data_IF_942687519694
#
_entry.id   IF_942687519694
#
_cell.length_a   1.000
_cell.length_b   1.000
_cell.length_c   1.000
_cell.angle_alpha   90.00
_cell.angle_beta   90.00
_cell.angle_gamma   90.00
#
_symmetry.space_group_name_H-M   'P 1'
#
loop_
_entity.id
_entity.type
_entity.pdbx_description
1 polymer ?
#
# COMPACT_ATOMS: atom_id res chain seq x y z
N UNK A 1 72.71 -27.40 -27.53
CA UNK A 1 71.28 -28.07 -27.97
C UNK A 1 71.10 -29.15 -27.22
N UNK A 2 69.95 -29.67 -26.28
CA UNK A 2 68.78 -28.97 -26.24
C UNK A 2 68.23 -30.11 -24.79
N UNK A 3 67.53 -29.83 -23.91
CA UNK A 3 66.53 -29.97 -23.08
C UNK A 3 66.37 -28.96 -21.93
N UNK A 4 65.94 -28.08 -21.33
CA UNK A 4 64.99 -28.43 -20.31
C UNK A 4 63.97 -27.90 -20.57
N UNK A 5 63.11 -29.02 -20.36
CA UNK A 5 61.56 -29.03 -20.24
C UNK A 5 61.17 -28.48 -18.84
N UNK A 6 60.64 -26.69 -19.31
CA UNK A 6 59.57 -25.87 -18.88
C UNK A 6 58.97 -26.55 -18.31
N UNK A 7 58.15 -26.98 -16.83
CA UNK A 7 57.11 -27.52 -16.59
C UNK A 7 55.74 -26.67 -17.21
N UNK A 8 54.69 -27.31 -17.71
CA UNK A 8 53.38 -26.59 -18.12
C UNK A 8 52.81 -25.55 -17.11
N UNK A 9 52.46 -24.72 -17.24
CA UNK A 9 51.60 -24.17 -16.75
C UNK A 9 50.34 -24.67 -16.52
N UNK A 10 49.58 -25.10 -15.23
CA UNK A 10 48.35 -26.12 -15.14
C UNK A 10 47.56 -24.31 -15.45
N UNK A 11 46.41 -24.64 -16.27
CA UNK A 11 45.17 -22.94 -15.92
C UNK A 11 44.52 -23.83 -14.93
N UNK A 12 44.88 -23.66 -13.68
CA UNK A 12 43.96 -23.85 -12.26
C UNK A 12 42.97 -22.49 -12.36
N UNK A 13 41.31 -22.51 -12.41
CA UNK A 13 40.64 -22.32 -12.27
C UNK A 13 40.29 -21.61 -11.24
N UNK A 14 41.01 -20.29 -11.21
CA UNK A 14 40.98 -19.16 -9.74
C UNK A 14 41.41 -18.13 -10.24
N UNK A 15 40.15 -17.18 -10.18
CA UNK A 15 40.60 -15.51 -9.91
C UNK A 15 41.61 -14.81 -9.36
N UNK A 16 42.91 -14.28 -10.04
CA UNK A 16 43.68 -13.77 -9.34
C UNK A 16 43.05 -12.46 -8.23
N UNK A 17 43.91 -12.26 -6.95
CA UNK A 17 43.01 -11.11 -6.26
C UNK A 17 42.99 -9.94 -6.97
N UNK A 18 43.59 -9.61 -7.95
CA UNK A 18 43.61 -8.32 -8.85
C UNK A 18 42.39 -8.39 -9.50
N UNK A 19 42.26 -9.68 -10.31
CA UNK A 19 40.82 -9.79 -10.84
C UNK A 19 39.89 -9.61 -9.74
N UNK A 20 39.48 -10.38 -9.06
CA UNK A 20 38.29 -9.87 -7.69
C UNK A 20 38.29 -8.65 -7.49
N UNK A 21 40.04 -7.99 -7.22
CA UNK A 21 39.49 -6.12 -7.47
C UNK A 21 38.78 -5.63 -8.32
N UNK A 22 39.55 -5.84 -9.96
CA UNK A 22 38.56 -5.69 -10.56
C UNK A 22 36.99 -5.51 -10.84
N UNK A 23 36.74 -6.47 -10.85
CA UNK A 23 35.18 -7.12 -10.52
C UNK A 23 34.37 -6.43 -9.38
N UNK A 24 35.24 -6.16 -8.12
CA UNK A 24 34.58 -5.24 -6.98
C UNK A 24 34.32 -4.25 -7.45
N UNK A 25 35.12 -3.29 -8.04
CA UNK A 25 35.20 -2.04 -8.75
C UNK A 25 34.13 -1.89 -9.48
N UNK A 26 34.17 -3.20 -10.61
CA UNK A 26 32.87 -2.85 -11.56
C UNK A 26 31.33 -2.81 -10.88
N UNK A 27 31.23 -3.42 -9.67
CA UNK A 27 30.50 -3.93 -9.04
C UNK A 27 30.19 -2.41 -8.82
N UNK A 28 30.80 -1.63 -7.82
CA UNK A 28 30.95 -0.72 -7.15
C UNK A 28 30.64 0.56 -8.52
N UNK A 29 30.69 0.49 -10.06
CA UNK A 29 30.48 1.39 -10.78
C UNK A 29 29.38 1.61 -11.23
N UNK A 30 28.11 0.60 -11.29
CA UNK A 30 26.89 0.35 -10.81
C UNK A 30 26.17 1.38 -10.12
N UNK A 31 26.96 1.62 -9.15
CA UNK A 31 26.26 2.81 -7.46
C UNK A 31 26.51 4.37 -7.78
N UNK A 32 27.37 4.28 -9.17
CA UNK A 32 27.77 6.22 -9.27
C UNK A 32 26.67 6.54 -10.53
N UNK A 33 25.55 6.36 -10.48
CA UNK A 33 24.37 7.01 -11.77
C UNK A 33 22.78 7.12 -11.01
N UNK A 34 23.45 8.38 -10.19
CA UNK A 34 22.10 8.92 -8.98
C UNK A 34 20.56 8.76 -9.74
N UNK A 35 20.20 8.42 -11.19
CA UNK A 35 19.41 8.14 -11.96
C UNK A 35 19.08 6.38 -11.58
N UNK A 36 20.19 5.42 -11.98
CA UNK A 36 19.75 4.33 -11.32
C UNK A 36 19.61 3.48 -10.27
N UNK A 37 19.99 4.47 -8.94
CA UNK A 37 19.61 4.33 -7.91
C UNK A 37 18.48 4.85 -7.39
N UNK A 38 17.91 5.92 -8.25
CA UNK A 38 16.45 6.37 -8.06
C UNK A 38 15.46 5.41 -9.01
N UNK A 39 16.02 5.28 -9.93
CA UNK A 39 15.39 4.03 -10.81
C UNK A 39 15.11 2.76 -9.98
N UNK A 40 15.73 2.05 -9.34
CA UNK A 40 15.96 0.80 -8.54
C UNK A 40 14.90 0.99 -7.45
N UNK A 41 15.05 2.32 -6.34
CA UNK A 41 14.30 2.52 -5.66
C UNK A 41 12.34 2.53 -5.98
N UNK A 42 12.41 3.43 -7.17
CA UNK A 42 10.99 3.21 -8.06
C UNK A 42 10.91 2.49 -7.81
N UNK A 43 11.38 1.44 -8.49
CA UNK A 43 10.72 0.40 -9.52
C UNK A 43 10.64 -1.09 -8.31
N UNK A 44 11.34 -0.55 -6.71
CA UNK A 44 10.38 -1.67 -5.52
C UNK A 44 9.23 -1.42 -5.96
N UNK A 45 8.76 -2.45 -6.26
CA UNK A 45 7.00 -2.66 -6.64
C UNK A 45 6.68 -2.11 -4.97
N UNK A 46 5.56 -1.42 -4.55
CA UNK A 46 5.16 -0.59 -3.60
C UNK A 46 4.02 -2.64 -3.67
N UNK A 47 4.73 -2.95 -2.19
CA UNK A 47 4.02 -4.56 -1.99
C UNK A 47 2.41 -4.43 -2.00
N UNK A 48 2.12 -5.32 -3.18
CA UNK A 48 0.66 -5.42 -3.87
C UNK A 48 -0.64 -5.03 -2.45
N UNK A 49 -0.62 -4.64 -2.04
CA UNK A 49 -1.46 -4.31 -1.10
C UNK A 49 -3.18 -3.88 -1.56
N UNK A 50 -3.01 -3.82 -2.58
CA UNK A 50 -4.59 -3.59 -3.37
C UNK A 50 -5.51 -4.83 -3.49
N UNK A 51 -4.66 -5.81 -4.03
CA UNK A 51 -4.54 -7.50 -4.43
C UNK A 51 -5.04 -8.39 -2.75
N UNK A 52 -4.21 -8.26 -1.61
CA UNK A 52 -4.89 -9.27 -0.60
C UNK A 52 -5.06 -8.73 0.45
N UNK A 53 -5.41 -7.26 0.32
CA UNK A 53 -6.27 -6.46 1.58
C UNK A 53 -7.53 -7.17 1.65
N UNK A 54 -7.93 -6.94 0.23
CA UNK A 54 -9.50 -7.23 0.10
C UNK A 54 -10.27 -8.49 0.68
N UNK A 55 -9.46 -9.76 0.57
CA UNK A 55 -9.42 -11.61 0.69
C UNK A 55 -9.02 -11.50 1.93
N UNK A 56 -7.81 -10.80 3.03
CA UNK A 56 -7.94 -11.01 4.02
C UNK A 56 -9.05 -10.67 5.01
N UNK A 57 -9.42 -11.87 6.06
CA UNK A 57 -10.43 -11.99 6.89
C UNK A 57 -10.36 -11.04 7.68
N UNK A 58 -9.35 -11.39 8.38
CA UNK A 58 -8.84 -10.38 9.67
C UNK A 58 -9.03 -8.30 9.62
N UNK A 59 -8.95 -8.37 7.76
CA UNK A 59 -8.34 -6.70 8.28
C UNK A 59 -9.94 -6.89 8.08
N UNK A 60 -10.81 -7.77 6.66
CA UNK A 60 -12.16 -7.16 6.86
C UNK A 60 -12.79 -7.29 8.13
N UNK A 61 -12.55 -8.01 9.28
CA UNK A 61 -13.47 -8.17 10.54
C UNK A 61 -13.29 -6.40 11.03
N UNK A 62 -11.65 -5.91 11.42
CA UNK A 62 -11.51 -4.75 11.80
C UNK A 62 -12.00 -3.42 10.90
N UNK A 63 -12.28 -3.87 9.83
CA UNK A 63 -12.85 -2.91 8.97
C UNK A 63 -14.41 -2.64 9.32
N UNK A 64 -15.42 -3.86 9.22
CA UNK A 64 -16.56 -4.01 9.55
C UNK A 64 -16.79 -3.28 11.32
N UNK A 65 -15.84 -3.85 12.04
CA UNK A 65 -16.07 -3.33 13.54
C UNK A 65 -15.88 -2.21 13.65
N UNK A 66 -14.79 -1.46 12.90
CA UNK A 66 -14.67 0.26 13.01
C UNK A 66 -15.53 0.90 12.03
N UNK A 67 -16.16 0.34 10.77
CA UNK A 67 -17.49 0.99 10.43
C UNK A 67 -18.84 0.36 11.15
N UNK A 68 -18.76 -0.21 12.00
CA UNK A 68 -20.15 -0.35 12.77
C UNK A 68 -20.03 0.68 14.12
N UNK A 69 -18.69 1.14 14.15
CA UNK A 69 -18.67 2.69 15.55
C UNK A 69 -19.28 3.69 14.86
N UNK A 70 -18.53 3.51 14.01
CA UNK A 70 -18.93 5.11 13.19
C UNK A 70 -20.28 5.12 12.83
N UNK A 71 -20.60 4.12 12.51
CA UNK A 71 -22.70 3.76 12.46
C UNK A 71 -23.44 4.67 13.74
N UNK A 72 -22.59 3.85 14.54
CA UNK A 72 -22.99 4.75 15.85
C UNK A 72 -23.07 5.97 16.44
N UNK A 73 -21.93 6.44 15.92
CA UNK A 73 -21.57 8.14 15.87
C UNK A 73 -22.56 9.08 14.94
N UNK A 74 -22.64 8.24 13.76
CA UNK A 74 -23.54 8.88 12.82
C UNK A 74 -24.60 9.07 13.58
N UNK A 75 -25.41 7.67 13.65
CA UNK A 75 -26.62 7.94 14.81
C UNK A 75 -26.91 8.64 15.61
N UNK A 76 -25.87 8.65 16.43
CA UNK A 76 -25.99 9.46 17.80
C UNK A 76 -26.12 10.75 17.33
N UNK A 77 -25.23 11.37 16.51
CA UNK A 77 -24.98 12.72 15.93
C UNK A 77 -26.35 13.27 15.17
N UNK A 78 -27.54 11.81 14.75
CA UNK A 78 -28.98 12.56 13.84
C UNK A 78 -29.96 12.54 15.21
N UNK A 79 -29.63 12.14 15.55
CA UNK A 79 -30.70 12.14 17.12
C UNK A 79 -30.03 12.92 18.05
N UNK A 80 -28.94 13.28 18.63
CA UNK A 80 -28.85 14.35 18.57
C UNK A 80 -29.02 16.12 18.70
N UNK A 81 -28.40 16.18 17.58
CA UNK A 81 -29.00 17.80 16.62
C UNK A 81 -30.16 17.55 15.45
N UNK A 82 -30.82 16.20 15.73
CA UNK A 82 -31.79 15.98 14.62
C UNK A 82 -31.93 16.54 13.18
N UNK A 83 -30.81 16.04 12.82
CA UNK A 83 -30.37 16.62 11.40
C UNK A 83 -29.84 15.31 10.51
N UNK A 84 -30.15 15.22 9.50
CA UNK A 84 -29.80 13.96 8.42
C UNK A 84 -28.54 15.42 7.42
N UNK A 85 -28.18 15.80 7.59
CA UNK A 85 -26.95 17.13 6.66
C UNK A 85 -26.14 15.99 6.65
N UNK A 86 -25.44 15.38 5.27
CA UNK A 86 -24.24 14.96 5.33
C UNK A 86 -22.85 15.32 5.13
N UNK A 87 -22.73 17.13 5.26
CA UNK A 87 -21.64 17.93 5.11
C UNK A 87 -21.57 18.28 7.02
N UNK A 88 -22.66 18.92 7.90
CA UNK A 88 -22.07 18.27 9.45
C UNK A 88 -21.95 17.12 9.88
N UNK A 89 -22.18 16.59 9.37
CA UNK A 89 -22.11 14.73 9.58
C UNK A 89 -20.23 14.83 9.36
N UNK A 90 -19.94 15.04 8.34
CA UNK A 90 -19.00 14.67 7.63
C UNK A 90 -17.80 15.42 8.30
N UNK A 91 -18.24 16.85 8.85
CA UNK A 91 -17.10 17.68 9.69
C UNK A 91 -17.27 17.15 11.05
N UNK A 92 -18.15 16.77 11.40
CA UNK A 92 -17.82 16.11 13.15
C UNK A 92 -16.87 15.00 13.11
N UNK A 93 -17.25 13.90 11.98
CA UNK A 93 -16.14 12.90 11.84
C UNK A 93 -15.69 12.77 11.69
N UNK A 94 -14.69 13.79 10.97
CA UNK A 94 -13.22 14.09 10.39
C UNK A 94 -13.70 13.16 8.86
N UNK A 95 -14.73 12.47 8.72
CA UNK A 95 -14.99 11.53 7.06
C UNK A 95 -15.36 12.66 5.92
N UNK A 96 -15.06 12.07 4.71
CA UNK A 96 -15.50 12.33 3.72
C UNK A 96 -17.06 12.87 3.69
N UNK A 97 -17.41 13.50 2.98
CA UNK A 97 -18.77 13.90 2.64
C UNK A 97 -19.52 13.00 2.13
N UNK A 98 -19.03 12.11 0.85
CA UNK A 98 -19.49 10.96 0.21
C UNK A 98 -19.57 10.02 1.23
N UNK A 99 -18.63 9.58 2.31
CA UNK A 99 -18.87 8.68 3.70
C UNK A 99 -20.03 8.85 4.23
N UNK A 100 -20.08 9.92 4.80
CA UNK A 100 -21.35 10.23 5.58
C UNK A 100 -22.51 10.13 4.88
N UNK A 101 -23.12 10.57 3.33
CA UNK A 101 -23.99 10.26 2.35
C UNK A 101 -23.80 8.38 2.48
N UNK A 102 -22.89 7.83 2.57
CA UNK A 102 -22.76 6.20 2.37
C UNK A 102 -23.75 5.85 4.05
N UNK A 103 -22.90 6.55 4.76
CA UNK A 103 -23.55 5.72 6.33
C UNK A 103 -25.31 6.44 6.70
N UNK A 104 -25.19 7.39 6.26
CA UNK A 104 -26.61 7.88 6.14
C UNK A 104 -27.20 6.67 5.22
N UNK A 105 -27.88 7.04 4.02
CA UNK A 105 -28.37 5.53 3.40
C UNK A 105 -28.10 4.29 3.25
N UNK A 106 -27.22 3.74 4.42
CA UNK A 106 -27.15 2.60 4.88
C UNK A 106 -28.13 2.46 6.51
N UNK A 107 -27.76 3.22 7.27
CA UNK A 107 -28.70 3.59 8.37
C UNK A 107 -30.41 3.57 7.96
N UNK A 108 -30.51 4.59 7.02
CA UNK A 108 -31.82 4.35 6.38
C UNK A 108 -32.71 3.44 5.54
N UNK A 109 -31.72 2.92 5.08
CA UNK A 109 -32.14 1.15 4.12
C UNK A 109 -32.15 0.11 5.55
N UNK A 110 -31.41 0.16 6.85
CA UNK A 110 -31.67 -0.24 8.34
C UNK A 110 -32.91 -0.03 9.24
N UNK A 111 -33.74 0.69 8.16
CA UNK A 111 -35.25 1.10 8.76
C UNK A 111 -34.83 2.43 10.61
N UNK A 112 -33.59 2.62 10.41
CA UNK A 112 -33.15 3.54 11.53
C UNK A 112 -33.71 5.26 11.14
N UNK A 113 -33.77 5.85 10.16
CA UNK A 113 -34.44 6.69 10.24
C UNK A 113 -35.51 6.92 8.55
N UNK A 114 -36.75 7.70 8.48
CA UNK A 114 -37.39 7.48 7.55
C UNK A 114 -36.53 8.89 6.49
N UNK A 115 -35.39 8.64 5.61
CA UNK A 115 -35.03 9.63 4.36
C UNK A 115 -36.30 9.61 3.78
N UNK A 116 -36.88 10.64 4.20
CA UNK A 116 -37.96 11.94 2.84
C UNK A 116 -37.07 12.31 1.40
N UNK A 117 -36.74 11.30 1.25
CA UNK A 117 -36.58 11.72 -0.12
C UNK A 117 -37.95 12.19 -0.91
N UNK A 118 -37.90 13.07 -1.77
CA UNK A 118 -39.34 13.28 -2.83
C UNK A 118 -39.62 12.17 -3.42
N UNK A 119 -40.92 12.10 -3.29
CA UNK A 119 -42.00 10.89 -3.79
C UNK A 119 -41.70 11.02 -4.93
N UNK A 120 -41.26 10.11 -5.75
CA UNK A 120 -41.22 9.50 -7.14
C UNK A 120 -42.72 9.77 -7.50
N UNK A 121 -43.69 10.78 -8.45
CA UNK A 121 -45.04 10.46 -9.34
C UNK A 121 -44.45 9.98 -10.21
#
# INVERSE_FOLDING_TARGET
MREMRGKMCRPGNGMSMMGKCMEMMERMRGLHNPEEVCRQMASVPSESWETESADNPEVRALFEDWATEVEKEVSSLIEKDNSLDPVMIAEKLGISKESAVFFINRLARKGKFDVAGPDPN
#
